data_IF_490831075452
#
_entry.id   IF_490831075452
#
_cell.length_a   1.000
_cell.length_b   1.000
_cell.length_c   1.000
_cell.angle_alpha   90.00
_cell.angle_beta   90.00
_cell.angle_gamma   90.00
#
_symmetry.space_group_name_H-M   'P 1'
#
loop_
_entity.id
_entity.type
_entity.pdbx_description
1 polymer ?
#
# COMPACT_ATOMS: atom_id res chain seq x y z
N UNK A 1 -3.84 -0.14 -16.07
CA UNK A 1 -2.57 -0.86 -15.69
C UNK A 1 -1.54 -1.17 -16.51
N UNK A 2 -0.48 -0.97 -16.47
CA UNK A 2 0.76 -1.71 -17.42
C UNK A 2 0.41 -2.91 -17.47
N UNK A 3 0.30 -3.65 -16.30
CA UNK A 3 0.76 -5.07 -15.92
C UNK A 3 -0.45 -6.04 -17.01
N UNK A 4 -1.74 -5.31 -17.15
CA UNK A 4 -2.87 -6.07 -18.11
C UNK A 4 -2.78 -5.33 -18.85
N UNK A 5 -2.56 -3.91 -19.33
CA UNK A 5 -2.60 -3.43 -21.07
C UNK A 5 -1.25 -2.51 -21.22
N UNK A 6 -1.34 -3.63 -22.60
CA UNK A 6 -0.25 -3.70 -24.26
C UNK A 6 0.44 -2.15 -23.86
N UNK A 7 -0.43 -1.21 -24.35
CA UNK A 7 -0.47 0.04 -24.56
C UNK A 7 -0.02 1.23 -23.44
N UNK A 8 -0.34 0.58 -22.06
CA UNK A 8 0.31 1.49 -20.87
C UNK A 8 1.54 0.61 -20.60
N UNK A 9 1.75 -0.31 -20.85
CA UNK A 9 3.44 -0.83 -20.88
C UNK A 9 4.12 -0.30 -21.98
N UNK A 10 3.80 -0.11 -22.90
CA UNK A 10 4.58 0.48 -24.14
C UNK A 10 4.60 2.12 -23.83
N UNK A 11 4.33 2.71 -22.76
CA UNK A 11 4.28 3.96 -22.18
C UNK A 11 5.17 4.29 -21.40
N UNK A 12 5.45 3.30 -20.59
CA UNK A 12 6.04 2.82 -19.51
C UNK A 12 7.48 2.41 -19.58
N UNK A 13 8.38 2.95 -18.65
CA UNK A 13 9.85 2.82 -18.48
C UNK A 13 10.09 1.21 -18.46
N UNK A 14 10.70 0.74 -19.43
CA UNK A 14 11.47 -0.22 -20.01
C UNK A 14 11.76 -0.86 -18.72
N UNK A 15 12.50 -0.65 -17.65
CA UNK A 15 13.02 -1.39 -16.69
C UNK A 15 12.51 -1.70 -15.42
N UNK A 16 11.35 -1.36 -15.30
CA UNK A 16 10.09 -1.23 -14.71
C UNK A 16 9.24 -2.49 -14.48
N UNK A 17 9.11 -3.02 -13.90
CA UNK A 17 8.53 -4.80 -13.43
C UNK A 17 7.19 -4.70 -12.77
N UNK A 18 5.81 -5.07 -12.71
CA UNK A 18 4.58 -5.66 -11.94
C UNK A 18 5.04 -6.09 -11.31
N UNK A 19 6.55 -6.74 -11.18
CA UNK A 19 6.38 -7.72 -9.36
C UNK A 19 6.80 -6.98 -8.50
N UNK A 20 7.20 -5.74 -8.50
CA UNK A 20 7.66 -4.72 -7.31
C UNK A 20 6.28 -3.88 -6.92
N UNK A 21 5.16 -4.20 -7.57
CA UNK A 21 3.70 -3.71 -6.83
C UNK A 21 3.49 -4.48 -5.86
N UNK A 22 2.54 -3.86 -4.96
CA UNK A 22 2.29 -4.88 -3.80
C UNK A 22 0.68 -5.80 -4.07
N UNK A 23 1.10 -7.18 -3.25
CA UNK A 23 0.05 -7.93 -3.96
C UNK A 23 -1.17 -7.67 -2.98
N UNK A 24 -0.92 -7.09 -1.93
CA UNK A 24 -2.37 -6.95 -0.27
C UNK A 24 -1.77 -5.11 -0.19
N UNK A 25 -2.82 -4.67 0.44
CA UNK A 25 -2.67 -3.39 1.38
C UNK A 25 -3.97 -3.48 2.86
N UNK A 26 -2.88 -3.17 3.49
CA UNK A 26 -3.69 -2.39 4.93
C UNK A 26 -4.42 -0.82 4.64
N UNK A 27 -5.48 -0.93 4.55
CA UNK A 27 -5.82 0.36 4.12
C UNK A 27 -6.39 0.91 5.47
N UNK A 28 -6.28 0.45 6.98
CA UNK A 28 -6.75 1.09 8.09
C UNK A 28 -8.36 0.89 8.83
N UNK A 29 -9.03 1.32 9.30
CA UNK A 29 -8.74 2.86 9.59
C UNK A 29 -7.66 3.02 10.51
N UNK A 30 -7.36 4.47 10.56
CA UNK A 30 -6.45 5.02 11.84
C UNK A 30 -7.15 4.48 13.01
N UNK A 31 -5.95 3.92 14.21
CA UNK A 31 -5.80 4.04 15.75
C UNK A 31 -6.44 2.44 16.32
N UNK A 32 -6.65 1.49 14.82
CA UNK A 32 -7.09 -0.15 14.80
C UNK A 32 -5.85 -1.03 15.24
N UNK A 33 -4.70 -0.69 15.45
CA UNK A 33 -3.52 -1.04 15.64
C UNK A 33 -2.75 -2.08 14.28
N UNK A 34 -2.83 -0.77 13.14
CA UNK A 34 -2.36 -1.05 11.89
C UNK A 34 -0.88 -1.20 11.96
N UNK A 35 -0.44 -0.25 12.98
CA UNK A 35 1.16 -0.56 12.77
C UNK A 35 1.67 -1.60 13.64
N UNK A 36 1.10 -2.17 14.93
CA UNK A 36 1.16 -2.91 15.51
C UNK A 36 0.94 -4.40 14.20
N UNK A 37 0.05 -4.45 13.51
CA UNK A 37 -0.06 -5.98 12.32
C UNK A 37 0.98 -5.50 11.67
N UNK A 38 1.47 -4.30 11.23
CA UNK A 38 2.72 -3.98 9.86
C UNK A 38 3.70 -4.49 10.23
N UNK A 39 4.24 -4.24 11.87
CA UNK A 39 5.23 -4.94 12.48
C UNK A 39 5.26 -6.53 12.79
N UNK A 40 3.94 -7.05 12.78
CA UNK A 40 3.74 -8.43 12.91
C UNK A 40 3.73 -9.47 11.58
N UNK A 41 3.48 -8.66 10.75
CA UNK A 41 3.81 -9.09 9.03
C UNK A 41 5.14 -8.83 8.93
N UNK A 42 5.75 -8.28 9.12
CA UNK A 42 7.06 -7.72 8.85
C UNK A 42 7.56 -9.04 9.21
N UNK A 43 7.77 -9.96 10.18
CA UNK A 43 7.88 -11.14 11.35
C UNK A 43 8.17 -12.59 10.17
N UNK A 44 7.32 -12.54 9.26
CA UNK A 44 6.91 -13.52 8.18
C UNK A 44 8.24 -13.02 7.01
N UNK A 45 8.97 -14.64 6.62
CA UNK A 45 10.04 -14.07 5.83
C UNK A 45 9.65 -14.05 4.21
N UNK A 46 8.59 -14.24 4.22
CA UNK A 46 8.31 -14.21 2.66
C UNK A 46 7.16 -12.64 2.83
N UNK A 47 6.81 -12.15 3.31
CA UNK A 47 6.50 -10.76 3.49
C UNK A 47 7.08 -9.37 3.46
N UNK A 48 7.03 -8.59 2.64
CA UNK A 48 8.61 -7.63 2.43
C UNK A 48 7.23 -6.15 2.45
N UNK A 49 7.81 -5.03 3.18
CA UNK A 49 7.55 -3.99 3.48
C UNK A 49 7.76 -2.63 2.01
N UNK A 50 7.06 -1.71 2.30
CA UNK A 50 7.43 -1.04 1.25
C UNK A 50 8.69 0.32 2.61
N UNK A 51 9.96 0.65 1.68
CA UNK A 51 11.06 1.08 2.53
C UNK A 51 10.17 2.72 3.29
N UNK A 52 10.23 2.85 4.44
CA UNK A 52 10.09 4.12 5.20
C UNK A 52 10.34 5.47 4.29
N UNK A 53 8.92 5.96 4.37
CA UNK A 53 8.97 7.43 3.85
C UNK A 53 9.49 8.68 5.13
N UNK A 54 10.15 9.38 4.45
CA UNK A 54 10.89 10.73 5.61
C UNK A 54 9.53 11.36 6.27
N UNK A 55 8.34 11.70 5.76
CA UNK A 55 7.58 12.56 5.84
C UNK A 55 6.33 11.70 6.25
N UNK A 56 6.20 10.39 6.30
CA UNK A 56 4.85 9.49 6.21
C UNK A 56 5.51 8.18 7.39
N UNK A 57 6.42 8.24 7.71
CA UNK A 57 7.28 6.90 8.29
C UNK A 57 7.06 5.47 7.41
N UNK A 58 5.95 4.96 8.31
CA UNK A 58 6.19 3.12 7.35
C UNK A 58 4.74 3.26 6.31
N UNK A 59 3.97 4.25 6.06
CA UNK A 59 2.89 4.65 5.24
C UNK A 59 2.98 5.45 4.08
N UNK A 60 2.92 5.20 2.63
CA UNK A 60 3.27 5.71 1.52
C UNK A 60 2.08 6.64 0.96
N UNK A 61 1.22 6.89 1.19
CA UNK A 61 -0.31 6.95 1.51
C UNK A 61 -0.66 7.88 -0.15
N UNK A 62 0.01 6.84 -0.76
CA UNK A 62 -0.11 6.84 -2.70
C UNK A 62 -1.41 7.48 -2.93
N UNK A 63 -2.72 6.70 -2.75
CA UNK A 63 -4.09 6.69 -3.43
C UNK A 63 -5.15 7.62 -2.77
N UNK A 64 -4.63 8.10 -1.19
CA UNK A 64 -5.71 8.83 -0.87
C UNK A 64 -5.31 10.00 -1.06
N UNK A 65 -4.15 10.97 -2.14
CA UNK A 65 -4.30 12.24 -2.22
C UNK A 65 -3.25 13.02 -3.27
N UNK A 66 -2.26 13.87 -2.94
CA UNK A 66 -1.57 14.51 -4.15
C UNK A 66 -0.24 12.75 -4.35
N UNK A 67 -0.07 12.58 -3.53
CA UNK A 67 1.09 11.56 -3.51
C UNK A 67 0.41 10.97 -5.41
N UNK A 68 -0.89 10.83 -5.69
CA UNK A 68 -0.81 9.73 -6.64
C UNK A 68 -0.33 10.47 -7.94
N UNK A 69 -0.39 11.82 -7.87
CA UNK A 69 -0.04 12.67 -9.30
C UNK A 69 1.63 12.65 -9.48
N UNK A 70 2.55 12.47 -8.69
CA UNK A 70 3.63 11.86 -8.87
C UNK A 70 3.92 10.20 -9.37
N UNK A 71 2.81 9.45 -9.74
CA UNK A 71 3.02 8.82 -10.84
C UNK A 71 3.14 7.63 -10.05
N UNK A 72 3.23 6.67 -10.78
CA UNK A 72 3.43 4.71 -10.42
C UNK A 72 4.86 4.37 -10.07
N UNK A 73 5.39 5.43 -11.07
CA UNK A 73 7.14 5.21 -10.63
C UNK A 73 7.97 5.82 -9.66
N UNK A 74 7.15 6.84 -9.00
CA UNK A 74 6.90 7.47 -8.04
C UNK A 74 6.67 5.98 -6.30
N UNK A 75 5.30 5.29 -6.96
CA UNK A 75 5.04 4.64 -6.00
C UNK A 75 5.90 3.26 -5.73
N UNK A 76 5.94 2.60 -7.23
CA UNK A 76 7.36 1.58 -6.78
C UNK A 76 8.98 2.19 -6.65
N UNK A 77 8.74 3.07 -6.37
CA UNK A 77 10.58 3.50 -5.82
C UNK A 77 10.91 2.76 -4.19
N UNK A 78 9.35 2.91 -3.40
CA UNK A 78 9.02 2.28 -2.12
C UNK A 78 9.32 0.91 -2.35
N UNK A 79 9.11 0.44 -2.76
CA UNK A 79 9.12 -1.37 -2.83
C UNK A 79 10.17 -1.74 -3.46
N UNK A 80 11.22 -2.50 -2.30
CA UNK A 80 12.81 -3.26 -3.15
C UNK A 80 11.78 -4.26 -4.04
N UNK A 81 13.23 -4.86 -4.54
CA UNK A 81 12.98 -5.95 -5.38
C UNK A 81 12.90 -6.93 -4.72
N UNK A 82 11.98 -8.03 -4.90
CA UNK A 82 11.63 -9.16 -4.33
C UNK A 82 12.79 -10.29 -4.80
N UNK A 83 13.24 -11.10 -3.48
CA UNK A 83 14.63 -11.69 -4.49
C UNK A 83 13.84 -13.19 -4.96
N UNK A 84 12.36 -13.47 -4.41
CA UNK A 84 11.84 -14.51 -5.39
C UNK A 84 10.37 -14.29 -5.37
N UNK A 85 10.37 -14.00 -6.85
CA UNK A 85 8.79 -13.27 -7.46
C UNK A 85 7.34 -14.39 -6.88
N UNK A 86 8.37 -15.22 -6.55
CA UNK A 86 6.38 -16.54 -6.43
C UNK A 86 6.63 -16.47 -5.17
N UNK A 87 7.27 -16.41 -3.90
CA UNK A 87 7.19 -16.37 -2.69
C UNK A 87 6.77 -15.27 -1.97
N UNK A 88 7.48 -14.23 -2.70
CA UNK A 88 7.65 -13.15 -1.88
C UNK A 88 6.49 -12.16 -2.29
N UNK A 89 5.87 -11.76 -0.97
CA UNK A 89 4.77 -11.34 -1.17
C UNK A 89 5.30 -9.30 -0.24
N UNK A 90 4.96 -8.56 -1.49
CA UNK A 90 4.74 -7.24 -1.06
C UNK A 90 3.81 -6.20 -0.60
N UNK A 91 3.71 -5.24 0.58
CA UNK A 91 2.70 -4.94 1.32
C UNK A 91 2.61 -3.37 1.34
N UNK A 92 1.78 -2.55 1.09
CA UNK A 92 1.69 -1.49 2.16
C UNK A 92 0.66 -1.41 3.35
N UNK A 93 0.78 -0.04 4.18
CA UNK A 93 -0.01 -0.21 4.87
C UNK A 93 -0.21 1.50 5.03
N UNK A 94 -1.02 2.10 4.40
CA UNK A 94 -1.69 3.31 5.12
C UNK A 94 -3.22 3.68 5.66
N UNK A 95 -3.54 3.93 6.57
CA UNK A 95 -4.74 3.73 7.34
C UNK A 95 -5.48 4.96 6.88
N UNK A 96 -4.63 6.23 5.92
CA UNK A 96 -5.98 6.82 5.01
C UNK A 96 -6.41 6.61 4.17
N UNK A 97 -6.37 5.36 3.62
CA UNK A 97 -6.94 4.67 2.86
C UNK A 97 -8.29 4.59 2.55
N UNK A 98 -8.69 4.00 4.32
CA UNK A 98 -9.80 3.53 4.30
C UNK A 98 -11.10 4.33 4.40
N UNK A 99 -10.64 6.21 4.42
CA UNK A 99 -11.85 6.86 4.85
C UNK A 99 -11.52 7.89 2.89
N UNK A 100 -10.45 7.72 2.84
CA UNK A 100 -10.73 8.05 1.63
C UNK A 100 -11.47 7.68 0.68
N UNK A 101 -12.40 8.97 -0.08
CA UNK A 101 -13.46 8.13 -1.26
C UNK A 101 -12.60 8.15 -2.84
N UNK A 102 -11.72 8.26 -3.23
CA UNK A 102 -10.75 8.50 -4.16
C UNK A 102 -9.87 7.07 -4.40
N UNK A 103 -9.56 6.55 -3.18
CA UNK A 103 -8.25 5.38 -2.89
C UNK A 103 -8.85 4.00 -3.48
N UNK A 104 -10.13 3.82 -3.41
CA UNK A 104 -10.56 2.48 -4.21
C UNK A 104 -10.25 2.45 -5.35
N UNK A 105 -11.13 3.63 -5.85
CA UNK A 105 -11.03 3.83 -8.07
C UNK A 105 -9.36 3.67 -8.45
N UNK A 106 -9.07 4.49 -7.22
CA UNK A 106 -7.04 4.42 -7.95
C UNK A 106 -6.45 3.32 -7.72
N UNK A 107 -6.98 2.50 -6.53
CA UNK A 107 -5.97 1.28 -6.32
C UNK A 107 -6.68 0.25 -7.46
N UNK A 108 -8.04 -0.24 -7.25
CA UNK A 108 -8.86 -1.04 -8.31
C UNK A 108 -8.12 -0.96 -10.05
N UNK A 109 -7.56 0.40 -10.33
CA UNK A 109 -6.95 0.69 -11.51
C UNK A 109 -5.74 0.07 -11.69
N UNK A 110 -4.81 0.55 -10.88
CA UNK A 110 -3.35 0.20 -10.67
C UNK A 110 -3.07 -1.30 -10.38
N UNK A 111 -3.66 -1.60 -9.42
CA UNK A 111 -3.36 -3.11 -8.88
C UNK A 111 -4.81 -3.93 -8.18
N UNK A 112 -5.62 -4.09 -9.49
CA UNK A 112 -7.05 -5.18 -9.18
C UNK A 112 -7.25 -6.31 -8.30
N UNK A 113 -5.71 -7.15 -8.96
CA UNK A 113 -5.39 -7.80 -7.72
C UNK A 113 -5.64 -8.44 -6.64
N UNK A 114 -5.43 -6.83 -5.90
CA UNK A 114 -4.60 -6.85 -4.77
C UNK A 114 -5.34 -6.90 -4.01
N UNK A 115 -5.07 -8.00 -2.81
CA UNK A 115 -5.63 -8.48 -1.25
C UNK A 115 -5.66 -7.20 -0.67
N UNK A 116 -6.97 -6.58 0.02
CA UNK A 116 -7.59 -5.43 1.30
C UNK A 116 -7.51 -6.19 2.09
N UNK A 117 -6.82 -5.54 2.91
CA UNK A 117 -6.77 -6.14 4.73
C UNK A 117 -7.54 -4.77 6.05
N UNK A 118 -8.30 -4.87 6.40
CA UNK A 118 -8.58 -3.60 7.16
C UNK A 118 -9.22 -4.45 8.84
N UNK A 119 -8.42 -3.70 9.66
CA UNK A 119 -8.63 -3.95 11.26
C UNK A 119 -9.78 -2.61 11.71
N UNK A 120 -10.89 -3.59 12.86
CA UNK A 120 -11.89 -2.63 12.78
C UNK A 120 -12.03 -3.18 14.48
N UNK A 121 -12.03 -2.44 14.89
CA UNK A 121 -12.35 -2.11 16.48
C UNK A 121 -13.89 -1.80 16.84
N UNK A 122 -14.47 -1.41 18.01
CA UNK A 122 -15.49 -0.93 19.03
C UNK A 122 -15.18 0.55 18.11
N UNK A 123 -16.28 1.46 17.91
CA UNK A 123 -15.63 2.50 17.25
C UNK A 123 -15.79 3.97 18.42
N UNK A 124 -16.12 3.64 19.30
CA UNK A 124 -16.52 4.10 20.61
C UNK A 124 -14.94 4.23 20.99
N UNK A 125 -14.09 3.07 21.10
CA UNK A 125 -12.90 3.07 21.48
C UNK A 125 -12.00 4.11 20.08
N UNK A 126 -12.09 3.45 19.46
CA UNK A 126 -11.10 3.70 18.22
C UNK A 126 -11.52 5.63 18.22
N UNK A 127 -12.80 6.19 18.18
CA UNK A 127 -13.22 7.71 18.57
C UNK A 127 -12.32 8.16 19.83
N UNK A 128 -12.43 7.40 20.88
CA UNK A 128 -11.54 7.70 22.17
C UNK A 128 -9.75 8.09 21.96
N UNK A 129 -9.43 6.95 21.31
CA UNK A 129 -8.35 6.89 20.82
C UNK A 129 -8.07 7.35 19.74
N UNK A 130 -8.45 8.28 19.28
CA UNK A 130 -7.90 9.35 18.22
C UNK A 130 -8.27 10.24 19.11
N UNK A 131 -9.20 10.86 19.95
CA UNK A 131 -8.88 11.95 20.27
C UNK A 131 -8.03 12.34 21.60
N UNK A 132 -7.52 11.06 22.00
CA UNK A 132 -6.11 11.27 23.16
C UNK A 132 -4.79 11.63 22.32
N UNK A 133 -4.69 11.82 21.06
CA UNK A 133 -3.48 12.02 20.18
C UNK A 133 -3.43 13.21 19.87
#
# INVERSE_FOLDING_TARGET
NPCDDKRHRDIWSRDKTCDHLPKFLVIGPQKTGTTALYLFLLMHPAIISNLPSPKTFEEVQFFNGNNYHKGIDWYMDFFPTPSNITTDLLFEKSANYFHSEEAPKRAASLIPKAKIITILIDPSDRAYSWYQV
#
